data_IF_126908427442
#
_entry.id   IF_126908427442
#
_cell.length_a   1.000
_cell.length_b   1.000
_cell.length_c   1.000
_cell.angle_alpha   90.00
_cell.angle_beta   90.00
_cell.angle_gamma   90.00
#
_symmetry.space_group_name_H-M   'P 1'
#
loop_
_entity.id
_entity.type
_entity.pdbx_description
1 polymer ?
#
# COMPACT_ATOMS: atom_id res chain seq x y z
N UNK A 1 103.55 -2.18 24.48
CA UNK A 1 103.42 -2.79 23.85
C UNK A 1 101.72 -3.88 24.50
N UNK A 2 100.54 -4.21 23.96
CA UNK A 2 99.61 -4.76 24.06
C UNK A 2 98.66 -3.64 25.00
N UNK A 3 97.10 -3.22 24.56
CA UNK A 3 95.76 -3.13 24.37
C UNK A 3 95.23 -3.53 25.65
N UNK A 4 94.04 -3.31 25.72
CA UNK A 4 92.59 -3.14 24.41
C UNK A 4 91.84 -2.19 25.56
N UNK A 5 90.65 -1.80 24.56
CA UNK A 5 89.11 -1.43 25.07
C UNK A 5 88.67 -0.71 26.14
N UNK A 6 87.64 0.04 25.91
CA UNK A 6 86.41 0.35 25.73
C UNK A 6 85.47 1.61 25.70
N UNK A 7 84.95 1.61 24.38
CA UNK A 7 83.28 1.82 23.97
C UNK A 7 82.43 3.01 25.43
N UNK A 8 81.39 3.92 24.74
CA UNK A 8 80.88 4.27 23.82
C UNK A 8 79.79 5.49 24.10
N UNK A 9 79.34 6.63 23.52
CA UNK A 9 77.69 6.87 23.14
C UNK A 9 77.71 7.86 22.26
N UNK A 10 77.16 7.68 21.38
CA UNK A 10 76.63 8.63 20.44
C UNK A 10 75.23 8.06 20.33
N UNK A 11 74.52 9.08 20.40
CA UNK A 11 72.99 8.93 20.17
C UNK A 11 72.48 9.61 19.60
N UNK A 12 71.79 9.36 18.15
CA UNK A 12 71.12 10.05 17.71
C UNK A 12 69.51 9.38 17.18
N UNK A 13 68.45 10.58 17.12
CA UNK A 13 67.24 9.70 17.29
C UNK A 13 66.92 9.16 15.73
N UNK A 14 66.05 7.92 15.87
CA UNK A 14 65.58 7.48 13.81
C UNK A 14 64.40 8.44 14.37
N UNK A 15 64.72 9.21 12.64
CA UNK A 15 62.92 9.92 12.38
C UNK A 15 61.93 8.46 11.61
N UNK A 16 61.18 8.12 12.12
CA UNK A 16 60.01 7.19 11.58
C UNK A 16 59.56 7.93 10.48
N UNK A 17 59.76 6.86 9.35
CA UNK A 17 59.44 7.26 7.65
C UNK A 17 57.88 7.21 8.43
N UNK A 18 57.32 8.61 7.60
CA UNK A 18 55.98 8.46 7.09
C UNK A 18 55.56 7.22 6.48
N UNK A 19 54.43 6.38 6.76
CA UNK A 19 54.24 5.28 5.71
C UNK A 19 52.89 6.14 5.07
N UNK A 20 53.30 6.08 3.67
CA UNK A 20 52.37 6.65 2.58
C UNK A 20 50.75 6.07 2.82
N UNK A 21 50.06 6.59 3.52
CA UNK A 21 48.26 6.73 3.69
C UNK A 21 48.00 6.38 1.73
N UNK A 22 47.56 5.06 1.31
CA UNK A 22 46.69 4.56 0.03
C UNK A 22 45.77 5.32 0.91
N UNK A 23 44.91 6.02 -0.31
CA UNK A 23 43.64 6.71 -0.28
C UNK A 23 42.70 5.59 -0.80
N UNK A 24 42.47 5.09 0.35
CA UNK A 24 40.98 4.19 -0.06
C UNK A 24 40.06 4.74 -0.74
N UNK A 25 40.23 4.47 -2.53
CA UNK A 25 38.84 5.42 -3.56
C UNK A 25 37.87 4.25 -3.09
N UNK A 26 36.72 5.10 -2.40
CA UNK A 26 35.55 4.29 -2.67
C UNK A 26 35.00 3.92 -3.83
N UNK A 27 34.92 2.57 -3.96
CA UNK A 27 34.26 2.02 -5.51
C UNK A 27 32.83 3.11 -6.04
N UNK A 28 32.83 3.60 -6.93
CA UNK A 28 31.72 4.58 -7.38
C UNK A 28 30.80 3.18 -7.59
N UNK A 29 29.03 3.52 -6.71
CA UNK A 29 28.30 2.28 -7.09
C UNK A 29 27.01 2.91 -7.33
N UNK A 30 26.23 2.41 -8.64
CA UNK A 30 25.25 3.31 -9.12
C UNK A 30 24.06 1.97 -8.49
N UNK A 31 22.66 2.60 -7.93
CA UNK A 31 21.79 1.68 -7.59
C UNK A 31 20.54 2.17 -9.01
N UNK A 32 20.06 1.10 -9.05
CA UNK A 32 19.42 0.66 -10.36
C UNK A 32 18.11 0.02 -9.96
N UNK A 33 16.39 0.12 -9.78
CA UNK A 33 15.25 -0.32 -9.56
C UNK A 33 15.03 -1.23 -10.78
N UNK A 34 15.04 -2.74 -10.40
CA UNK A 34 14.47 -3.43 -11.45
C UNK A 34 13.36 -3.13 -12.13
N UNK A 35 12.05 -2.65 -11.83
CA UNK A 35 11.28 -2.36 -12.28
C UNK A 35 11.13 -1.19 -13.57
N UNK A 36 12.28 -0.37 -13.17
CA UNK A 36 13.10 0.89 -14.75
C UNK A 36 13.68 0.45 -15.37
N UNK A 37 14.25 -0.33 -15.19
CA UNK A 37 14.64 -1.85 -16.23
C UNK A 37 14.15 -2.00 -17.55
N UNK A 38 14.60 -1.60 -19.15
CA UNK A 38 13.84 -1.52 -20.17
C UNK A 38 13.37 -2.98 -20.75
N UNK A 39 12.39 -3.59 -20.83
CA UNK A 39 12.08 -4.77 -21.36
C UNK A 39 12.82 -5.25 -22.38
N UNK A 40 13.56 -5.54 -22.60
CA UNK A 40 13.64 -6.02 -24.44
C UNK A 40 13.15 -7.15 -24.93
N UNK A 41 13.11 -8.46 -24.26
CA UNK A 41 12.69 -9.31 -24.79
C UNK A 41 11.77 -10.18 -23.41
N UNK A 42 11.02 -10.79 -23.48
CA UNK A 42 10.87 -12.13 -22.75
C UNK A 42 10.20 -13.26 -23.33
N UNK A 43 10.77 -14.44 -23.03
CA UNK A 43 10.35 -15.71 -24.09
C UNK A 43 9.51 -16.25 -22.76
N UNK A 44 8.45 -16.83 -23.33
CA UNK A 44 7.87 -17.74 -22.06
C UNK A 44 7.76 -18.97 -22.17
N UNK A 45 8.18 -19.84 -21.17
CA UNK A 45 7.85 -21.40 -21.37
C UNK A 45 6.75 -21.78 -20.64
N UNK A 46 6.70 -22.93 -20.58
CA UNK A 46 5.33 -23.81 -19.69
C UNK A 46 5.15 -23.56 -18.35
N UNK A 47 6.58 -23.63 -18.02
CA UNK A 47 6.85 -23.57 -16.31
C UNK A 47 7.65 -22.35 -16.10
N UNK A 48 7.93 -21.23 -16.66
CA UNK A 48 9.22 -20.27 -16.73
C UNK A 48 9.22 -19.18 -17.64
N UNK A 49 9.46 -18.58 -17.58
CA UNK A 49 9.77 -17.08 -18.30
C UNK A 49 11.02 -16.42 -18.71
N UNK A 50 12.05 -16.65 -19.65
CA UNK A 50 13.20 -15.85 -19.61
C UNK A 50 12.85 -14.17 -19.86
N UNK A 51 13.02 -12.98 -19.14
CA UNK A 51 13.60 -11.90 -19.13
C UNK A 51 14.47 -11.38 -19.28
N UNK A 52 14.58 -10.47 -20.77
CA UNK A 52 16.18 -9.90 -21.17
C UNK A 52 15.71 -8.51 -20.84
N UNK A 53 17.12 -7.48 -19.87
CA UNK A 53 16.44 -6.24 -19.83
C UNK A 53 17.81 -5.57 -20.24
N UNK A 54 17.60 -4.61 -20.60
CA UNK A 54 18.42 -3.85 -21.24
C UNK A 54 19.09 -2.37 -20.02
N UNK A 55 20.27 -2.39 -19.29
CA UNK A 55 20.59 -1.90 -18.50
C UNK A 55 21.56 -0.78 -19.51
N UNK A 56 21.21 0.39 -19.38
CA UNK A 56 22.10 1.72 -19.79
C UNK A 56 22.53 2.84 -19.15
N UNK A 57 23.24 3.39 -18.58
CA UNK A 57 24.14 3.75 -18.01
C UNK A 57 24.73 4.84 -18.93
N UNK A 58 25.43 6.46 -18.22
CA UNK A 58 26.85 7.04 -18.79
C UNK A 58 28.23 6.52 -18.09
N UNK A 59 28.93 6.79 -18.59
CA UNK A 59 30.20 6.71 -18.41
C UNK A 59 30.56 8.08 -17.33
N UNK A 60 30.99 7.84 -16.13
CA UNK A 60 31.14 8.96 -15.10
C UNK A 60 32.59 9.74 -16.10
N UNK A 61 32.30 11.32 -16.49
CA UNK A 61 32.96 11.53 -17.04
C UNK A 61 34.56 12.12 -16.13
N UNK A 62 34.52 12.10 -15.00
CA UNK A 62 35.30 12.51 -14.02
C UNK A 62 36.41 11.74 -13.60
N UNK A 63 36.42 10.66 -14.13
CA UNK A 63 37.49 9.41 -13.61
C UNK A 63 38.02 8.83 -14.68
N UNK A 64 39.49 9.00 -14.47
CA UNK A 64 40.60 8.43 -15.71
C UNK A 64 40.02 7.02 -15.91
N UNK A 65 39.90 6.52 -17.34
CA UNK A 65 40.03 4.93 -17.90
C UNK A 65 41.12 4.18 -17.32
N UNK A 66 41.14 2.83 -17.21
CA UNK A 66 39.90 2.21 -16.46
C UNK A 66 39.51 2.21 -15.08
N UNK A 67 37.76 2.18 -15.24
CA UNK A 67 37.24 2.02 -13.79
C UNK A 67 36.04 0.90 -13.39
N UNK A 68 36.76 0.57 -12.14
CA UNK A 68 35.76 -0.08 -11.45
C UNK A 68 34.65 0.03 -10.54
N UNK A 69 33.07 -0.68 -11.59
CA UNK A 69 32.18 0.68 -10.61
C UNK A 69 30.99 -0.81 -10.35
N UNK A 70 30.32 -0.83 -9.52
CA UNK A 70 29.51 -1.48 -9.17
C UNK A 70 27.82 -1.13 -9.44
N UNK A 71 27.31 -2.01 -10.20
CA UNK A 71 25.93 -1.67 -10.31
C UNK A 71 24.93 -2.75 -9.88
N UNK A 72 24.13 -2.01 -8.61
CA UNK A 72 23.18 -2.82 -7.99
C UNK A 72 21.87 -2.97 -8.56
N UNK A 73 21.26 -3.61 -9.11
CA UNK A 73 19.67 -3.60 -9.04
C UNK A 73 18.71 -3.95 -8.34
N UNK A 74 18.22 -3.44 -7.51
CA UNK A 74 17.01 -3.47 -6.23
C UNK A 74 15.95 -4.24 -6.90
N UNK A 75 15.18 -4.33 -5.79
CA UNK A 75 13.94 -5.28 -5.92
C UNK A 75 13.52 -6.05 -7.10
N UNK A 76 14.47 -6.78 -7.43
CA UNK A 76 14.45 -8.19 -7.88
C UNK A 76 13.43 -8.73 -7.65
N UNK A 77 12.32 -9.47 -8.41
CA UNK A 77 11.49 -10.69 -8.33
C UNK A 77 12.19 -11.60 -7.34
N UNK A 78 10.89 -12.23 -6.43
CA UNK A 78 11.02 -13.07 -5.68
C UNK A 78 11.09 -14.42 -6.32
N UNK A 79 10.57 -14.62 -7.59
CA UNK A 79 10.83 -15.69 -8.32
C UNK A 79 11.63 -15.99 -9.13
N UNK A 80 12.72 -15.25 -8.92
CA UNK A 80 13.93 -15.32 -10.17
C UNK A 80 14.67 -16.72 -9.52
N UNK A 81 15.33 -17.13 -10.95
CA UNK A 81 16.37 -18.55 -10.98
C UNK A 81 17.47 -17.80 -10.64
N UNK A 82 18.05 -18.16 -9.46
CA UNK A 82 19.59 -17.75 -8.99
C UNK A 82 20.74 -17.94 -9.95
N UNK A 83 20.80 -19.31 -10.81
CA UNK A 83 21.40 -19.63 -11.24
C UNK A 83 20.97 -19.59 -12.53
N UNK A 84 20.23 -18.59 -13.30
CA UNK A 84 20.02 -18.53 -14.67
C UNK A 84 20.60 -17.03 -14.77
N UNK A 85 20.89 -16.31 -13.81
CA UNK A 85 21.39 -15.01 -14.55
C UNK A 85 22.53 -14.69 -14.87
N UNK A 86 22.31 -13.95 -16.07
CA UNK A 86 23.56 -14.02 -17.09
C UNK A 86 23.62 -12.29 -17.39
N UNK A 87 24.93 -12.01 -17.82
CA UNK A 87 24.93 -10.76 -18.24
C UNK A 87 26.05 -10.39 -18.81
N UNK A 88 25.69 -9.70 -20.18
CA UNK A 88 26.26 -9.45 -21.89
C UNK A 88 27.11 -8.10 -21.51
N UNK A 89 27.91 -7.96 -21.31
CA UNK A 89 28.66 -6.85 -21.69
C UNK A 89 28.44 -6.03 -22.84
N UNK A 90 28.06 -4.70 -23.11
CA UNK A 90 28.34 -4.25 -24.64
C UNK A 90 28.94 -3.31 -23.93
N UNK A 91 29.55 -2.22 -25.47
CA UNK A 91 29.89 -0.62 -25.44
C UNK A 91 31.04 -0.65 -24.57
N UNK A 92 32.30 -1.67 -24.50
CA UNK A 92 33.47 -1.18 -23.71
C UNK A 92 33.57 -1.39 -22.19
N UNK A 93 32.40 -2.24 -21.68
CA UNK A 93 32.28 -3.12 -20.50
C UNK A 93 32.54 -3.89 -20.20
N UNK A 94 33.90 -4.67 -19.61
CA UNK A 94 33.72 -6.15 -19.08
C UNK A 94 33.21 -6.50 -18.00
N UNK A 95 32.55 -7.11 -17.52
CA UNK A 95 32.16 -7.80 -16.13
C UNK A 95 32.69 -8.98 -15.56
N UNK A 96 32.89 -8.24 -14.49
CA UNK A 96 34.33 -9.08 -13.62
C UNK A 96 33.46 -9.45 -12.76
N UNK A 97 32.07 -9.38 -12.43
CA UNK A 97 31.48 -10.83 -11.12
C UNK A 97 30.11 -10.13 -11.10
N UNK A 98 28.85 -10.97 -10.92
CA UNK A 98 27.73 -10.96 -10.74
C UNK A 98 27.48 -11.63 -9.18
N UNK A 99 26.65 -11.20 -8.41
CA UNK A 99 26.43 -11.60 -7.08
C UNK A 99 24.76 -11.37 -7.10
N UNK A 100 24.21 -12.43 -6.86
CA UNK A 100 23.01 -12.03 -6.28
C UNK A 100 22.95 -12.40 -4.96
N UNK A 101 22.21 -11.11 -4.46
CA UNK A 101 22.35 -10.56 -2.89
C UNK A 101 20.79 -10.89 -2.12
N UNK A 102 20.47 -11.69 -1.51
CA UNK A 102 19.36 -11.54 -0.70
C UNK A 102 19.31 -11.61 0.96
N UNK A 103 19.06 -10.48 1.56
CA UNK A 103 19.13 -10.02 3.03
C UNK A 103 18.05 -9.84 3.42
N UNK A 104 17.49 -10.54 4.66
CA UNK A 104 15.99 -10.72 5.51
C UNK A 104 15.87 -8.96 5.48
N UNK A 105 14.60 -8.37 5.01
CA UNK A 105 14.30 -7.25 5.47
C UNK A 105 13.76 -7.53 6.79
N UNK A 106 14.85 -7.87 7.56
CA UNK A 106 13.61 -6.83 9.31
C UNK A 106 12.59 -5.76 9.06
N UNK A 107 11.54 -5.96 9.16
CA UNK A 107 10.40 -4.98 8.90
C UNK A 107 10.71 -4.05 10.01
N UNK A 108 11.30 -2.87 9.23
CA UNK A 108 11.47 -1.45 10.33
C UNK A 108 10.16 -1.14 10.92
N UNK A 109 10.26 -0.93 12.36
CA UNK A 109 9.22 -0.73 13.01
C UNK A 109 8.74 0.19 12.14
N UNK A 110 8.87 1.21 11.59
CA UNK A 110 7.69 2.00 10.56
C UNK A 110 6.79 1.41 9.63
N UNK A 111 6.81 0.39 9.56
CA UNK A 111 6.02 -0.38 8.56
C UNK A 111 4.61 -1.36 9.81
N UNK A 112 5.52 -1.39 10.75
CA UNK A 112 4.83 -1.88 12.04
C UNK A 112 3.40 -0.82 12.33
N UNK A 113 4.04 0.42 12.64
CA UNK A 113 3.78 1.10 13.54
C UNK A 113 2.46 1.60 12.75
N UNK A 114 2.83 2.06 11.16
CA UNK A 114 1.36 2.54 10.05
C UNK A 114 0.14 1.66 10.34
N UNK A 115 0.72 -0.21 10.11
CA UNK A 115 -0.26 -1.08 10.58
C UNK A 115 -1.05 -1.16 11.39
N UNK A 116 -0.19 -1.15 12.96
CA UNK A 116 -1.16 -1.19 14.01
C UNK A 116 -1.97 0.33 13.85
N UNK A 117 -1.09 1.91 13.70
CA UNK A 117 -2.64 2.75 13.71
C UNK A 117 -3.53 2.17 12.88
N UNK A 118 -3.26 1.61 11.82
CA UNK A 118 -4.35 1.50 10.87
C UNK A 118 -4.94 0.30 11.69
N UNK A 119 -4.52 -0.75 12.28
CA UNK A 119 -5.42 -1.87 12.79
C UNK A 119 -6.65 -1.15 13.83
N UNK A 120 -5.60 0.17 14.78
CA UNK A 120 -6.93 0.59 15.65
C UNK A 120 -7.71 1.39 15.09
N UNK A 121 -7.23 2.61 14.03
CA UNK A 121 -8.16 2.87 13.45
C UNK A 121 -9.45 2.09 12.84
N UNK A 122 -9.25 1.35 12.19
CA UNK A 122 -10.25 -0.19 11.50
C UNK A 122 -10.93 -0.43 13.20
N UNK A 123 -10.19 -0.93 14.26
CA UNK A 123 -11.50 -1.25 15.07
C UNK A 123 -11.99 0.06 15.97
N UNK A 124 -11.49 0.75 15.35
CA UNK A 124 -12.36 2.16 16.23
C UNK A 124 -13.76 2.63 15.40
N UNK A 125 -13.49 2.52 13.85
CA UNK A 125 -14.22 2.96 12.78
C UNK A 125 -15.84 1.87 12.99
N UNK A 126 -15.02 0.18 13.48
CA UNK A 126 -16.04 -0.55 13.60
C UNK A 126 -17.12 -0.26 14.98
N UNK A 127 -16.27 0.04 15.73
CA UNK A 127 -17.04 -0.02 17.37
C UNK A 127 -17.91 1.20 16.57
N UNK A 128 -17.90 2.37 16.13
CA UNK A 128 -18.46 3.85 16.01
C UNK A 128 -19.74 2.90 14.87
N UNK A 129 -19.65 2.09 14.15
CA UNK A 129 -20.52 1.65 12.88
C UNK A 129 -21.20 0.96 13.75
N UNK A 130 -21.03 -0.36 15.31
CA UNK A 130 -22.06 -0.75 15.93
C UNK A 130 -22.45 -0.18 16.79
N UNK A 131 -22.35 0.81 17.38
CA UNK A 131 -23.00 2.22 17.99
C UNK A 131 -23.83 2.73 17.58
N UNK A 132 -23.34 3.11 16.27
CA UNK A 132 -24.39 3.99 15.04
C UNK A 132 -25.46 3.02 14.71
N UNK A 133 -25.08 2.04 14.23
CA UNK A 133 -26.16 0.88 14.09
C UNK A 133 -27.43 0.32 15.11
N UNK A 134 -27.13 0.48 16.34
CA UNK A 134 -27.64 -0.26 17.48
C UNK A 134 -28.43 1.54 17.21
N UNK A 135 -27.85 2.84 17.90
CA UNK A 135 -29.24 3.79 17.99
C UNK A 135 -29.76 4.04 16.75
N UNK A 136 -29.99 3.49 15.15
CA UNK A 136 -30.59 3.17 13.97
C UNK A 136 -31.82 2.32 14.69
N UNK A 137 -31.31 1.16 15.23
CA UNK A 137 -32.26 -0.16 15.55
C UNK A 137 -33.09 0.22 16.55
N UNK A 138 -32.81 1.02 17.53
CA UNK A 138 -33.66 1.93 18.63
C UNK A 138 -34.63 2.89 17.95
N UNK A 139 -34.25 3.78 17.23
CA UNK A 139 -35.06 4.66 16.87
C UNK A 139 -36.31 3.81 15.42
N UNK A 140 -36.00 2.97 14.96
CA UNK A 140 -36.54 2.30 13.83
C UNK A 140 -37.80 1.51 15.31
N UNK A 141 -37.07 0.93 16.35
CA UNK A 141 -37.93 0.20 16.95
C UNK A 141 -39.31 1.06 18.15
N UNK A 142 -38.98 2.36 18.21
CA UNK A 142 -39.62 4.10 18.68
C UNK A 142 -40.71 4.15 17.35
N UNK A 143 -39.91 3.97 15.83
CA UNK A 143 -40.97 4.71 14.85
C UNK A 143 -42.10 3.94 14.30
N UNK A 144 -41.84 2.61 15.17
CA UNK A 144 -43.12 1.50 14.80
C UNK A 144 -43.80 1.34 15.84
N UNK A 145 -43.54 1.23 16.86
CA UNK A 145 -44.50 1.77 18.30
C UNK A 145 -44.91 3.23 17.96
N UNK A 146 -44.23 4.39 17.19
CA UNK A 146 -45.12 6.03 17.15
C UNK A 146 -46.47 5.05 15.98
N UNK A 147 -45.76 4.45 14.68
CA UNK A 147 -46.99 4.37 13.74
C UNK A 147 -47.92 2.96 14.07
N UNK A 148 -47.27 2.42 15.10
CA UNK A 148 -49.01 1.42 15.85
C UNK A 148 -49.85 1.84 16.29
N UNK A 149 -49.80 2.93 17.11
CA UNK A 149 -50.50 3.85 17.72
C UNK A 149 -50.86 4.75 17.42
N UNK A 150 -50.55 5.53 15.95
CA UNK A 150 -51.53 6.06 15.12
C UNK A 150 -52.34 5.24 14.41
N UNK A 151 -51.88 4.00 13.53
CA UNK A 151 -52.95 3.22 13.37
C UNK A 151 -53.76 2.79 14.30
N UNK A 152 -53.52 2.47 15.50
CA UNK A 152 -54.49 2.29 16.16
C UNK A 152 -55.94 3.17 16.42
N UNK A 153 -55.50 4.61 16.50
CA UNK A 153 -56.36 6.02 16.94
C UNK A 153 -56.79 6.08 15.51
N UNK A 154 -56.40 5.88 14.47
CA UNK A 154 -56.89 6.05 12.99
C UNK A 154 -58.32 5.31 13.00
N UNK A 155 -57.63 3.67 13.40
CA UNK A 155 -59.23 2.68 13.40
C UNK A 155 -59.80 3.01 14.30
N UNK A 156 -59.66 3.37 15.81
CA UNK A 156 -61.08 3.64 16.79
C UNK A 156 -61.97 5.05 16.35
N UNK A 157 -61.22 6.12 15.25
CA UNK A 157 -61.52 7.37 15.19
C UNK A 157 -62.94 6.82 13.48
N UNK A 158 -62.63 5.72 13.06
CA UNK A 158 -63.21 5.60 11.96
C UNK A 158 -64.93 4.44 12.47
N UNK A 159 -64.46 3.95 13.68
CA UNK A 159 -65.53 3.00 14.26
C UNK A 159 -66.34 3.63 14.65
N UNK A 160 -66.39 4.68 14.81
CA UNK A 160 -67.66 5.98 15.71
C UNK A 160 -68.35 6.61 15.03
N UNK A 161 -68.48 6.62 13.48
CA UNK A 161 -68.87 7.09 12.83
C UNK A 161 -69.92 6.54 12.15
N UNK A 162 -69.91 5.08 12.13
CA UNK A 162 -71.00 4.15 11.60
C UNK A 162 -71.81 2.86 12.11
N UNK A 163 -72.30 3.03 13.84
CA UNK A 163 -72.23 2.19 14.61
C UNK A 163 -73.66 2.54 15.45
N UNK A 164 -74.39 3.90 15.40
CA UNK A 164 -75.15 4.58 15.96
C UNK A 164 -76.10 5.42 15.27
N UNK A 165 -76.59 4.67 14.26
CA UNK A 165 -78.16 4.90 13.90
C UNK A 165 -79.12 3.14 14.35
N UNK A 166 -79.56 2.92 15.31
CA UNK A 166 -80.50 2.23 15.84
C UNK A 166 -80.70 1.93 17.18
N UNK A 167 -81.41 2.85 18.01
CA UNK A 167 -82.22 2.89 18.84
C UNK A 167 -81.28 2.29 19.94
N UNK A 168 -81.33 2.41 21.24
CA UNK A 168 -82.26 2.73 22.63
C UNK A 168 -81.70 4.29 23.83
N UNK A 169 -83.04 4.11 23.51
CA UNK A 169 -83.18 6.22 24.66
C UNK A 169 -82.45 5.28 25.99
N UNK A 170 -81.72 6.29 26.36
CA UNK A 170 -81.69 6.53 27.85
C UNK A 170 -81.10 8.28 28.24
N UNK A 171 -82.18 8.44 28.64
CA UNK A 171 -81.98 10.15 29.04
C UNK A 171 -80.64 10.56 29.58
N UNK A 172 -80.53 12.14 29.07
CA UNK A 172 -79.41 12.82 29.51
C UNK A 172 -80.03 13.05 30.96
N UNK A 173 -79.10 12.60 32.03
CA UNK A 173 -78.76 13.31 33.36
C UNK A 173 -77.48 14.12 33.31
N UNK A 174 -78.36 15.39 33.24
CA UNK A 174 -76.89 16.60 33.11
C UNK A 174 -76.00 16.12 34.97
N UNK A 175 -75.06 15.84 34.43
CA UNK A 175 -74.19 16.15 35.81
C UNK A 175 -72.85 14.71 35.00
N UNK A 176 -71.70 14.89 34.83
CA UNK A 176 -70.84 14.60 33.88
C UNK A 176 -69.78 14.98 32.74
N UNK A 177 -70.36 16.28 32.60
CA UNK A 177 -69.58 17.48 30.92
C UNK A 177 -68.42 17.81 31.92
N UNK A 178 -67.52 17.45 32.90
CA UNK A 178 -65.87 17.68 33.35
C UNK A 178 -65.34 16.59 33.40
N UNK A 179 -65.23 15.68 32.47
CA UNK A 179 -64.29 14.70 32.77
C UNK A 179 -64.11 13.73 31.88
N UNK A 180 -63.93 14.89 30.34
CA UNK A 180 -63.87 13.75 29.05
C UNK A 180 -63.28 15.21 28.32
N UNK A 181 -62.61 15.96 28.92
CA UNK A 181 -61.64 17.38 28.39
C UNK A 181 -60.08 16.92 28.81
N UNK A 182 -60.35 15.59 30.11
CA UNK A 182 -58.48 15.61 30.70
C UNK A 182 -57.80 15.03 30.36
N UNK A 183 -57.64 14.20 29.24
CA UNK A 183 -56.73 13.74 28.63
C UNK A 183 -56.10 14.00 27.28
N UNK A 184 -56.31 15.39 27.19
CA UNK A 184 -55.23 16.20 26.07
C UNK A 184 -54.22 17.18 26.71
N UNK A 185 -54.49 17.81 28.32
CA UNK A 185 -53.63 18.47 28.45
C UNK A 185 -53.14 18.18 29.78
N UNK A 186 -52.28 16.72 30.33
CA UNK A 186 -51.39 16.58 31.17
C UNK A 186 -50.05 16.03 30.89
N UNK A 187 -49.61 16.66 30.56
CA UNK A 187 -48.30 16.29 30.48
C UNK A 187 -47.23 17.60 29.99
N UNK A 188 -47.20 18.74 30.56
CA UNK A 188 -46.34 19.86 30.41
C UNK A 188 -45.04 19.67 31.47
N UNK A 189 -44.39 18.67 30.76
CA UNK A 189 -43.29 18.06 31.83
C UNK A 189 -42.14 17.97 30.69
N UNK A 190 -41.08 19.03 30.84
CA UNK A 190 -39.78 19.06 29.77
C UNK A 190 -39.37 17.54 29.46
N UNK A 191 -39.68 17.02 28.43
CA UNK A 191 -38.46 16.17 27.68
C UNK A 191 -38.93 15.86 26.50
N UNK A 192 -38.72 16.26 25.59
CA UNK A 192 -38.51 16.31 24.38
C UNK A 192 -39.56 15.44 24.00
N UNK A 193 -41.05 15.53 23.34
CA UNK A 193 -42.14 14.70 22.82
C UNK A 193 -41.38 14.65 21.48
N UNK A 194 -40.32 14.27 20.64
CA UNK A 194 -40.18 13.83 19.40
C UNK A 194 -41.29 13.37 18.94
N UNK A 195 -41.75 14.33 17.61
CA UNK A 195 -42.96 13.99 16.79
C UNK A 195 -42.18 12.69 15.81
N UNK A 196 -42.65 11.83 15.41
CA UNK A 196 -42.79 11.02 14.57
C UNK A 196 -42.27 11.36 13.25
N UNK A 197 -42.21 12.78 13.13
CA UNK A 197 -41.81 13.29 11.79
C UNK A 197 -40.09 13.49 11.89
N UNK A 198 -39.86 14.17 12.87
CA UNK A 198 -38.21 14.36 13.62
C UNK A 198 -37.86 12.87 14.00
N UNK A 199 -38.39 11.78 14.19
CA UNK A 199 -37.16 10.46 14.72
C UNK A 199 -37.55 9.77 12.62
N UNK A 200 -38.16 10.19 12.35
CA UNK A 200 -38.27 9.76 10.90
C UNK A 200 -36.73 10.43 10.15
N UNK A 201 -36.79 11.68 10.51
CA UNK A 201 -35.82 12.99 10.18
C UNK A 201 -33.97 12.64 10.81
N UNK A 202 -34.18 12.22 11.84
CA UNK A 202 -33.26 11.65 12.82
C UNK A 202 -32.61 10.40 12.21
N UNK A 203 -33.82 9.44 11.72
CA UNK A 203 -33.34 7.75 11.03
C UNK A 203 -32.38 8.04 9.97
N UNK A 204 -33.11 9.37 8.59
CA UNK A 204 -32.51 9.43 7.81
C UNK A 204 -31.14 9.87 7.96
N UNK A 205 -30.44 10.78 8.92
CA UNK A 205 -29.41 11.69 9.21
C UNK A 205 -27.99 10.98 9.55
N UNK A 206 -28.95 9.61 10.13
CA UNK A 206 -27.89 8.48 11.16
C UNK A 206 -27.53 7.05 9.66
N UNK A 207 -28.45 7.45 9.52
CA UNK A 207 -28.43 6.47 7.94
C UNK A 207 -27.37 6.75 6.99
N UNK A 208 -27.11 8.29 6.94
CA UNK A 208 -26.10 8.40 6.19
C UNK A 208 -24.70 8.85 6.84
N UNK A 209 -24.97 9.15 8.19
CA UNK A 209 -23.31 8.63 8.84
C UNK A 209 -23.15 7.63 8.80
N UNK A 210 -23.64 6.60 8.90
CA UNK A 210 -23.90 4.98 8.71
C UNK A 210 -22.92 4.65 7.50
N UNK A 211 -23.42 5.39 6.66
CA UNK A 211 -23.14 4.74 5.20
C UNK A 211 -21.76 5.16 5.06
N UNK A 212 -21.11 6.71 5.17
CA UNK A 212 -19.86 7.22 5.25
C UNK A 212 -19.39 6.63 6.34
N UNK A 213 -19.60 6.07 7.05
CA UNK A 213 -18.94 5.51 8.21
C UNK A 213 -18.17 3.83 7.72
N UNK A 214 -18.94 3.32 7.04
CA UNK A 214 -18.86 2.17 6.29
C UNK A 214 -17.49 1.95 5.06
N UNK A 215 -18.11 3.38 4.11
CA UNK A 215 -16.89 3.56 2.93
C UNK A 215 -15.72 3.74 3.52
N UNK A 216 -15.50 4.78 4.91
CA UNK A 216 -14.34 4.76 5.49
C UNK A 216 -13.83 3.65 6.12
N UNK A 217 -14.56 2.61 6.63
CA UNK A 217 -14.11 1.36 7.30
C UNK A 217 -13.53 0.57 5.81
N UNK A 218 -14.41 0.55 4.88
CA UNK A 218 -13.77 -0.38 3.78
C UNK A 218 -12.60 0.26 3.08
N UNK A 219 -12.50 1.98 2.91
CA UNK A 219 -11.07 1.76 2.60
C UNK A 219 -9.79 1.79 3.54
N UNK A 220 -9.78 2.00 4.91
CA UNK A 220 -9.52 1.39 5.63
C UNK A 220 -8.79 -0.05 5.86
N UNK A 221 -9.99 -0.87 5.34
CA UNK A 221 -9.50 -2.18 5.43
C UNK A 221 -8.91 -2.64 4.33
N UNK A 222 -8.79 -1.63 3.20
CA UNK A 222 -8.18 -2.21 2.36
C UNK A 222 -6.80 -2.01 2.30
N UNK A 223 -6.95 -1.02 2.79
CA UNK A 223 -4.95 -0.06 2.59
C UNK A 223 -4.75 -1.31 3.65
N UNK A 224 -4.81 -1.77 5.10
CA UNK A 224 -4.73 -2.55 5.78
C UNK A 224 -4.23 -3.91 5.03
N UNK A 225 -5.63 -4.21 4.13
CA UNK A 225 -4.84 -5.60 3.92
C UNK A 225 -3.65 -5.14 2.65
N UNK A 226 -3.75 -4.19 1.72
CA UNK A 226 -2.71 -4.01 0.94
C UNK A 226 -1.40 -4.03 1.72
N UNK A 227 -1.22 -3.20 2.75
CA UNK A 227 -0.02 -3.40 3.28
C UNK A 227 0.64 -4.66 4.04
N UNK A 228 -0.38 -5.65 4.30
CA UNK A 228 -0.56 -6.68 4.64
C UNK A 228 -0.08 -7.36 3.87
N UNK A 229 -0.25 -7.35 2.92
CA UNK A 229 -0.14 -8.51 1.14
C UNK A 229 1.29 -7.92 0.69
N UNK A 230 1.69 -7.09 0.80
CA UNK A 230 3.21 -6.20 0.61
C UNK A 230 4.32 -6.87 1.55
N UNK A 231 3.96 -7.38 3.17
CA UNK A 231 4.43 -7.76 3.70
C UNK A 231 4.78 -9.11 4.08
N UNK A 232 3.69 -10.11 3.84
CA UNK A 232 3.27 -11.14 4.12
C UNK A 232 4.04 -11.79 2.74
N UNK A 233 4.10 -11.57 1.69
CA UNK A 233 5.14 -12.60 0.56
C UNK A 233 6.48 -12.23 0.04
N UNK A 234 7.08 -11.20 0.52
CA UNK A 234 8.27 -10.78 0.36
C UNK A 234 9.24 -10.58 1.65
N UNK A 235 9.51 -11.08 2.34
CA UNK A 235 10.20 -10.76 3.84
C UNK A 235 12.11 -10.37 3.40
N UNK A 236 12.50 -10.62 1.71
CA UNK A 236 13.81 -10.28 1.59
C UNK A 236 14.14 -8.93 0.80
N UNK A 237 14.70 -8.42 1.06
CA UNK A 237 15.51 -7.33 -0.39
C UNK A 237 16.44 -8.23 -1.01
N UNK A 238 15.93 -8.04 -2.33
CA UNK A 238 17.15 -8.98 -3.52
C UNK A 238 17.50 -8.08 -4.28
N UNK A 239 18.61 -8.10 -4.42
CA UNK A 239 19.77 -7.09 -5.52
C UNK A 239 20.37 -8.07 -6.40
N UNK A 240 20.85 -7.63 -7.37
CA UNK A 240 21.68 -8.23 -8.06
C UNK A 240 23.11 -7.00 -8.31
N UNK A 241 24.15 -7.46 -7.99
CA UNK A 241 25.26 -6.87 -8.02
C UNK A 241 26.05 -7.27 -9.24
N UNK A 242 26.70 -6.34 -10.00
CA UNK A 242 27.25 -6.29 -11.01
C UNK A 242 28.70 -5.71 -10.94
N UNK A 243 29.44 -6.26 -10.55
CA UNK A 243 30.79 -5.60 -10.58
C UNK A 243 31.66 -5.42 -12.13
N UNK A 244 31.42 -4.25 -12.72
CA UNK A 244 32.04 -3.90 -13.62
C UNK A 244 33.29 -2.73 -13.96
N UNK A 245 34.25 -3.36 -14.95
CA UNK A 245 35.30 -2.33 -15.35
C UNK A 245 34.83 -1.74 -17.18
N UNK A 246 34.73 -0.55 -16.74
CA UNK A 246 34.53 0.64 -17.74
C UNK A 246 36.05 0.76 -18.49
N UNK A 247 35.79 0.39 -19.59
CA UNK A 247 37.37 0.63 -20.77
C UNK A 247 37.07 2.03 -21.23
N UNK A 248 38.63 2.87 -21.52
CA UNK A 248 38.35 3.62 -22.59
C UNK A 248 38.62 2.66 -23.89
N UNK A 249 37.24 2.89 -24.63
CA UNK A 249 37.46 2.54 -25.85
C UNK A 249 38.15 3.94 -27.28
N UNK A 250 39.25 3.23 -27.80
CA UNK A 250 40.05 3.96 -28.17
C UNK A 250 39.42 3.90 -29.69
N UNK A 251 38.58 3.72 -29.97
CA UNK A 251 38.00 2.84 -31.50
C UNK A 251 36.47 3.10 -31.09
N UNK A 252 36.22 4.37 -30.60
CA UNK A 252 34.92 5.00 -30.35
C UNK A 252 34.04 5.08 -31.60
N UNK A 253 33.88 3.89 -32.05
CA UNK A 253 32.48 3.58 -33.52
C UNK A 253 31.54 5.03 -33.98
N UNK A 254 31.89 5.66 -35.07
CA UNK A 254 31.56 6.82 -35.49
C UNK A 254 29.47 6.83 -35.08
N UNK A 255 28.47 6.08 -34.78
CA UNK A 255 27.59 6.08 -33.61
C UNK A 255 27.36 5.67 -32.20
N UNK A 256 28.46 5.86 -31.98
CA UNK A 256 28.20 5.52 -30.40
C UNK A 256 28.35 6.95 -29.55
N UNK A 257 26.92 7.49 -28.99
CA UNK A 257 27.02 8.83 -28.45
C UNK A 257 28.11 8.37 -27.37
N UNK A 258 29.35 9.78 -26.93
CA UNK A 258 29.89 9.68 -26.31
C UNK A 258 30.01 9.10 -24.92
N UNK A 259 30.52 8.57 -24.48
CA UNK A 259 30.49 7.83 -23.25
C UNK A 259 29.13 6.79 -22.71
N UNK A 260 28.13 6.71 -23.56
CA UNK A 260 27.00 5.03 -23.19
C UNK A 260 27.67 4.27 -23.17
N UNK A 261 27.27 3.62 -22.34
CA UNK A 261 27.76 2.30 -21.62
C UNK A 261 26.25 1.22 -21.83
N UNK A 262 26.55 -0.09 -22.33
CA UNK A 262 25.13 -1.02 -22.30
C UNK A 262 25.62 -2.32 -21.96
N UNK A 263 24.44 -2.78 -20.57
CA UNK A 263 24.66 -4.42 -20.61
C UNK A 263 23.50 -4.98 -20.49
N UNK A 264 23.36 -6.01 -20.76
CA UNK A 264 22.03 -6.76 -21.50
C UNK A 264 22.18 -8.07 -19.61
N UNK A 265 20.96 -7.87 -18.85
CA UNK A 265 20.57 -8.73 -18.13
C UNK A 265 19.59 -9.95 -18.40
N UNK A 266 20.15 -11.25 -18.42
CA UNK A 266 19.28 -12.27 -18.82
C UNK A 266 18.88 -12.97 -17.33
N UNK A 267 17.43 -13.19 -17.41
CA UNK A 267 17.72 -14.30 -16.27
C UNK A 267 16.08 -14.52 -16.23
N UNK A 268 15.92 -15.72 -15.87
CA UNK A 268 14.70 -16.54 -15.34
C UNK A 268 13.32 -16.34 -14.18
N UNK A 269 12.51 -16.50 -14.49
CA UNK A 269 11.37 -16.18 -13.45
C UNK A 269 10.33 -16.99 -13.49
N UNK A 270 10.05 -18.08 -12.20
CA UNK A 270 9.09 -18.95 -12.26
C UNK A 270 7.49 -19.09 -11.82
N UNK A 271 6.71 -19.04 -12.01
CA UNK A 271 5.43 -19.22 -11.56
C UNK A 271 4.35 -17.73 -12.43
N UNK A 272 5.13 -17.65 -13.40
CA UNK A 272 4.59 -16.20 -14.40
C UNK A 272 3.48 -16.47 -14.52
N UNK A 273 2.37 -15.24 -14.88
CA UNK A 273 1.62 -16.04 -15.68
C UNK A 273 0.93 -15.33 -16.51
N UNK A 274 1.09 -15.21 -17.78
CA UNK A 274 0.90 -14.64 -18.98
C UNK A 274 -0.58 -14.32 -19.21
N UNK A 275 -1.32 -12.94 -19.98
CA UNK A 275 -2.47 -12.35 -19.85
C UNK A 275 -2.29 -11.83 -21.51
N UNK A 276 -2.14 -12.67 -22.87
CA UNK A 276 -2.19 -11.94 -24.04
C UNK A 276 -3.54 -11.47 -24.20
N UNK A 277 -2.73 -10.20 -24.46
CA UNK A 277 -3.84 -9.17 -24.85
C UNK A 277 -4.33 -9.02 -26.94
N UNK A 278 -5.23 -9.91 -27.13
CA UNK A 278 -5.24 -9.48 -28.92
C UNK A 278 -6.65 -8.77 -29.33
N UNK A 279 -5.64 -7.92 -29.96
CA UNK A 279 -6.58 -7.20 -30.93
C UNK A 279 -6.66 -7.81 -32.21
N UNK A 280 -7.58 -8.19 -32.35
CA UNK A 280 -8.03 -8.81 -33.86
C UNK A 280 -8.61 -7.94 -34.35
N UNK A 281 -7.95 -7.55 -35.65
CA UNK A 281 -8.52 -7.08 -36.92
C UNK A 281 -9.03 -7.87 -38.01
N UNK A 282 -9.91 -7.75 -38.41
CA UNK A 282 -10.70 -8.19 -39.97
C UNK A 282 -10.47 -7.26 -41.05
N UNK A 283 -10.07 -7.49 -41.68
CA UNK A 283 -9.87 -6.81 -42.84
C UNK A 283 -11.02 -7.86 -43.83
N UNK A 284 -11.86 -7.54 -44.64
CA UNK A 284 -12.80 -7.86 -45.96
C UNK A 284 -12.03 -7.62 -47.11
N UNK A 285 -11.50 -8.08 -47.98
CA UNK A 285 -11.08 -7.80 -49.29
C UNK A 285 -12.47 -7.96 -50.00
N UNK A 286 -12.77 -7.03 -50.58
CA UNK A 286 -14.20 -6.93 -51.13
C UNK A 286 -13.65 -6.91 -52.62
N UNK A 287 -14.97 -8.41 -53.38
CA UNK A 287 -14.25 -8.41 -54.51
C UNK A 287 -15.70 -7.52 -55.32
#
# INVERSE_FOLDING_TARGET
MTTTTTTSSDFSPIISQKSSISSEQSMPIMNLEAKELITKSVVVYLDRAEVKRKISFQRPEQIQLPVKMMIRINNVSPMISRESIRVDGQSGVIILDVDYVEVPQFCNDEGSENLSFLELETTDLEGNCATLNDQIDVLQKRLDVLDGVAKQIGKNALVSTDAQQRRCGVQASQQDQQQINGCIETSGGSQQSKTAGETRRELRQKGKELAELKERLAKSEWELNKQRGKMEYDKNKRSINLLVEILSNEEDSIDSIEGHCELLLVYQVFSCTWRPSYSLRASSSGE
#
